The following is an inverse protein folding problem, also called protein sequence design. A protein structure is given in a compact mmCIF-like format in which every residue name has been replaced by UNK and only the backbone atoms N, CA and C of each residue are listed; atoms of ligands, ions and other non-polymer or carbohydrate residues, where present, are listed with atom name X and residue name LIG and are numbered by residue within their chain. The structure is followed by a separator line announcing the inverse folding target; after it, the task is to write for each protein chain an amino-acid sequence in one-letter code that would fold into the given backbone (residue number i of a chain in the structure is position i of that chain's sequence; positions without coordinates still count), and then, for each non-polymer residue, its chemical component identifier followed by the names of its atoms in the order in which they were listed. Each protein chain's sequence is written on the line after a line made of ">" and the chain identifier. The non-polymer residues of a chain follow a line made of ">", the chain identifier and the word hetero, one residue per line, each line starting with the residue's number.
data_IF_411745496307
#
_entry.id   IF_411745496307
#
_cell.length_a   1.000
_cell.length_b   1.000
_cell.length_c   1.000
_cell.angle_alpha   90.00
_cell.angle_beta   90.00
_cell.angle_gamma   90.00
#
_symmetry.space_group_name_H-M   'P 1'
#
loop_
_entity.id
_entity.type
_entity.pdbx_description
1 polymer ?
#
# COMPACT_ATOMS: atom_id res chain seq x y z
N UNK A 1 -4.70 6.90 -20.92
CA UNK A 1 -4.50 8.21 -20.66
C UNK A 1 -4.29 8.89 -22.18
N UNK A 2 -4.64 10.30 -21.67
CA UNK A 2 -4.83 10.99 -23.26
C UNK A 2 -3.49 11.88 -22.97
N UNK A 3 -2.95 12.19 -22.33
CA UNK A 3 -1.16 13.19 -22.42
C UNK A 3 -0.17 12.57 -21.29
N UNK A 4 0.95 12.75 -22.10
CA UNK A 4 2.12 12.11 -21.15
C UNK A 4 3.20 13.09 -21.30
N UNK A 5 3.43 13.49 -20.05
CA UNK A 5 4.77 14.56 -20.02
C UNK A 5 6.28 13.73 -19.49
N UNK A 6 6.88 14.45 -20.16
CA UNK A 6 8.01 13.78 -19.18
C UNK A 6 8.95 14.78 -18.83
N UNK A 7 9.74 14.61 -17.68
CA UNK A 7 11.04 15.75 -17.19
C UNK A 7 12.17 14.73 -16.95
N UNK A 8 13.08 15.73 -16.57
CA UNK A 8 14.72 15.03 -16.74
C UNK A 8 15.41 14.89 -15.65
N UNK A 9 14.19 15.77 -14.83
CA UNK A 9 14.39 15.62 -13.23
C UNK A 9 13.48 16.11 -12.57
N UNK A 10 13.49 16.45 -10.96
CA UNK A 10 12.78 16.55 -10.11
C UNK A 10 11.98 17.98 -9.81
N UNK A 11 13.21 18.63 -9.87
CA UNK A 11 12.73 20.11 -10.32
C UNK A 11 11.82 20.24 -11.35
N UNK A 12 12.05 19.91 -12.57
CA UNK A 12 11.11 19.96 -13.95
C UNK A 12 9.71 19.52 -13.52
N UNK A 13 9.94 17.81 -13.15
CA UNK A 13 8.84 17.50 -12.21
C UNK A 13 8.06 17.75 -11.85
N UNK A 14 8.72 18.09 -10.67
CA UNK A 14 7.67 19.16 -9.85
C UNK A 14 6.72 20.31 -10.60
N UNK A 15 7.57 21.31 -11.26
CA UNK A 15 6.71 21.90 -12.03
C UNK A 15 5.68 21.83 -13.24
N UNK A 16 6.21 20.53 -13.83
CA UNK A 16 4.83 20.01 -14.63
C UNK A 16 3.96 19.40 -13.90
N UNK A 17 3.87 18.71 -12.69
CA UNK A 17 3.01 18.54 -11.46
C UNK A 17 1.67 19.65 -11.23
N UNK A 18 3.01 20.60 -10.83
CA UNK A 18 1.55 21.59 -10.52
C UNK A 18 1.27 22.40 -11.32
N UNK A 19 1.48 22.39 -12.92
CA UNK A 19 0.85 22.65 -13.79
C UNK A 19 -0.21 22.16 -14.59
N UNK A 20 0.05 20.58 -14.59
CA UNK A 20 -0.67 19.98 -15.81
C UNK A 20 -1.88 18.94 -14.62
N UNK A 21 -1.44 18.73 -13.29
CA UNK A 21 -2.32 17.82 -11.94
C UNK A 21 -2.58 16.86 -12.55
N UNK A 22 -1.73 15.81 -13.21
CA UNK A 22 -2.17 14.46 -13.67
C UNK A 22 -2.22 13.36 -12.61
N UNK A 23 -3.12 12.41 -13.28
CA UNK A 23 -3.73 11.54 -12.45
C UNK A 23 -2.47 10.36 -11.75
N UNK A 24 -1.51 10.38 -12.20
CA UNK A 24 -0.30 9.72 -11.90
C UNK A 24 1.14 10.11 -12.53
N UNK A 25 2.00 9.87 -11.34
CA UNK A 25 3.30 10.23 -11.29
C UNK A 25 4.08 9.10 -11.73
N UNK A 26 4.86 8.57 -12.83
CA UNK A 26 6.19 7.50 -12.68
C UNK A 26 7.62 8.36 -12.55
N UNK A 27 8.02 8.20 -11.61
CA UNK A 27 9.44 8.46 -11.16
C UNK A 27 10.81 7.72 -10.49
N UNK A 28 11.57 8.22 -10.94
CA UNK A 28 12.91 7.60 -10.56
C UNK A 28 13.08 8.11 -8.75
N UNK A 29 13.92 7.34 -7.69
CA UNK A 29 14.57 7.92 -6.77
C UNK A 29 15.59 8.72 -7.16
N UNK A 30 16.28 8.25 -7.77
CA UNK A 30 17.45 8.80 -8.12
C UNK A 30 17.85 9.80 -10.00
N UNK A 31 17.50 11.15 -9.16
CA UNK A 31 17.09 12.21 -10.01
C UNK A 31 18.16 12.93 -9.85
N UNK A 32 19.04 14.27 -10.24
CA UNK A 32 19.73 15.19 -10.58
C UNK A 32 19.18 16.37 -10.01
N UNK A 33 19.99 17.12 -9.46
CA UNK A 33 18.74 18.20 -9.25
C UNK A 33 17.67 18.26 -7.82
N UNK A 34 16.81 17.57 -7.63
CA UNK A 34 16.04 16.86 -6.72
C UNK A 34 15.31 15.47 -7.22
N UNK A 35 15.66 14.72 -5.92
CA UNK A 35 15.75 13.73 -6.24
C UNK A 35 13.76 12.80 -5.98
N UNK A 36 13.87 11.50 -5.97
CA UNK A 36 12.32 11.02 -6.03
C UNK A 36 11.33 11.54 -4.94
N UNK A 37 12.67 11.30 -3.55
CA UNK A 37 12.20 11.42 -2.30
C UNK A 37 11.51 12.98 -1.52
N UNK A 38 12.42 13.68 -2.62
CA UNK A 38 12.14 15.39 -2.12
C UNK A 38 10.67 15.96 -3.23
N UNK A 39 10.81 15.00 -3.90
CA UNK A 39 10.15 15.24 -4.95
C UNK A 39 8.27 14.58 -4.37
N UNK A 40 8.26 13.00 -3.92
CA UNK A 40 7.10 12.95 -3.08
C UNK A 40 5.96 13.96 -2.08
N UNK A 41 7.69 14.37 -1.09
CA UNK A 41 7.49 15.59 0.32
C UNK A 41 6.98 16.88 -0.50
N UNK A 42 7.29 17.04 -1.57
CA UNK A 42 6.44 18.18 -2.35
C UNK A 42 5.32 17.93 -2.74
N UNK A 43 4.52 17.09 -3.50
CA UNK A 43 3.59 16.80 -4.09
C UNK A 43 2.73 15.82 -2.55
N UNK A 44 2.72 15.71 -1.69
CA UNK A 44 2.21 15.11 -0.73
C UNK A 44 0.87 15.90 -0.01
N UNK A 45 0.78 16.90 -1.04
CA UNK A 45 -0.70 17.40 -0.68
C UNK A 45 -1.46 17.65 -1.71
N UNK A 46 -0.78 16.85 -2.88
CA UNK A 46 -1.88 16.55 -4.08
C UNK A 46 -2.38 15.71 -4.16
N UNK A 47 -3.13 15.45 -4.46
CA UNK A 47 -4.24 14.28 -5.20
C UNK A 47 -3.71 13.76 -6.49
N UNK A 48 -2.56 12.91 -6.27
CA UNK A 48 -2.06 12.08 -7.44
C UNK A 48 -1.29 10.80 -7.15
N UNK A 49 -1.77 9.98 -8.15
CA UNK A 49 -0.84 8.67 -7.61
C UNK A 49 0.04 8.33 -8.12
N UNK A 50 1.48 7.91 -7.52
CA UNK A 50 2.38 7.99 -7.43
C UNK A 50 3.29 6.25 -7.35
N UNK A 51 3.81 5.80 -8.76
CA UNK A 51 4.74 4.85 -9.12
C UNK A 51 6.14 5.27 -9.10
N UNK A 52 6.76 4.32 -7.95
CA UNK A 52 8.26 4.53 -8.11
C UNK A 52 8.78 3.37 -9.01
N UNK A 53 9.82 4.45 -9.88
CA UNK A 53 11.29 3.71 -10.02
C UNK A 53 11.86 3.01 -9.15
N UNK A 54 12.80 1.59 -9.02
CA UNK A 54 14.07 2.03 -8.39
C UNK A 54 15.21 0.87 -8.17
N UNK A 55 16.42 0.70 -7.75
CA UNK A 55 16.99 -0.25 -8.12
C UNK A 55 17.12 -0.63 -6.64
N UNK A 56 18.20 -2.12 -6.72
CA UNK A 56 18.44 -2.91 -5.26
C UNK A 56 18.57 -2.30 -4.34
N UNK A 57 19.66 -1.05 -4.57
CA UNK A 57 20.27 -0.13 -3.45
C UNK A 57 19.50 0.83 -3.10
N UNK A 58 18.14 0.94 -3.88
CA UNK A 58 17.37 2.24 -3.21
C UNK A 58 16.70 1.21 -1.64
N UNK A 59 16.69 0.61 -1.40
CA UNK A 59 15.76 0.12 -0.05
C UNK A 59 15.70 1.22 1.37
N UNK A 60 17.00 1.52 1.42
CA UNK A 60 16.61 2.74 2.54
C UNK A 60 15.68 3.88 2.42
N UNK A 61 15.69 4.67 1.00
CA UNK A 61 14.71 5.69 0.30
C UNK A 61 13.71 5.22 0.41
N UNK A 62 12.72 3.97 0.42
CA UNK A 62 11.74 3.07 0.60
C UNK A 62 10.83 3.60 1.20
N UNK A 63 11.53 3.29 2.97
CA UNK A 63 11.30 3.49 4.13
C UNK A 63 10.78 4.68 4.11
N UNK A 64 11.09 6.16 3.52
CA UNK A 64 11.26 7.40 3.56
C UNK A 64 9.42 7.21 2.46
N UNK A 65 9.58 6.55 1.32
CA UNK A 65 8.30 6.93 0.58
C UNK A 65 7.64 6.02 1.00
N UNK A 66 7.43 4.90 1.81
CA UNK A 66 6.42 4.32 2.60
C UNK A 66 5.27 5.70 3.04
N UNK A 67 6.28 6.59 3.49
CA UNK A 67 5.19 7.85 4.22
C UNK A 67 4.32 8.54 3.07
N UNK A 68 4.53 8.36 1.86
CA UNK A 68 3.79 9.07 1.04
C UNK A 68 2.53 8.27 0.44
N UNK A 69 1.55 8.81 -0.26
CA UNK A 69 0.77 8.00 -1.14
C UNK A 69 0.92 7.24 -2.23
N UNK A 70 2.25 6.23 -2.37
CA UNK A 70 2.81 5.97 -3.40
C UNK A 70 1.68 4.24 -3.72
N UNK A 71 1.20 4.86 -5.31
CA UNK A 71 0.70 3.38 -5.23
C UNK A 71 1.55 2.27 -5.58
N UNK A 72 2.54 2.25 -6.01
CA UNK A 72 3.13 1.24 -5.91
C UNK A 72 4.66 1.51 -6.52
N UNK A 73 5.60 0.35 -6.21
CA UNK A 73 6.71 0.67 -6.21
C UNK A 73 7.44 -0.14 -7.43
N UNK A 74 8.62 -0.13 -8.58
CA UNK A 74 8.84 -1.44 -9.47
C UNK A 74 10.54 -1.71 -9.52
N UNK A 75 11.01 -2.49 -9.52
CA UNK A 75 12.40 -2.50 -9.42
C UNK A 75 12.85 -2.72 -11.04
N UNK A 76 13.84 -1.82 -11.55
CA UNK A 76 14.84 -2.02 -12.62
C UNK A 76 15.46 -3.18 -12.43
N UNK A 77 15.45 -3.47 -13.73
CA UNK A 77 14.61 -3.65 -14.83
C UNK A 77 13.22 -3.46 -15.03
N UNK A 78 12.34 -2.13 -15.32
CA UNK A 78 11.20 -2.13 -15.48
C UNK A 78 9.95 -3.71 -15.78
N UNK A 79 9.69 -4.29 -15.46
CA UNK A 79 8.77 -5.48 -16.05
C UNK A 79 7.72 -4.61 -16.63
N UNK A 80 7.19 -5.30 -17.71
CA UNK A 80 5.77 -4.09 -18.77
C UNK A 80 4.63 -5.04 -18.28
N UNK A 81 4.76 -6.57 -17.73
CA UNK A 81 3.59 -7.36 -16.99
C UNK A 81 3.23 -6.26 -15.82
N UNK A 82 4.04 -6.22 -14.82
CA UNK A 82 3.68 -5.99 -13.66
C UNK A 82 3.41 -4.46 -13.73
N UNK A 83 3.80 -3.71 -15.00
CA UNK A 83 3.26 -2.12 -15.06
C UNK A 83 2.04 -1.79 -15.47
N UNK A 84 1.85 -3.08 -16.21
CA UNK A 84 0.17 -2.93 -16.68
C UNK A 84 -0.85 -3.65 -15.74
N UNK A 85 -0.24 -4.31 -15.21
CA UNK A 85 -1.03 -5.14 -13.89
C UNK A 85 -1.60 -3.41 -13.11
N UNK A 86 -0.29 -2.70 -12.21
CA UNK A 86 -0.89 -1.80 -12.08
C UNK A 86 -1.51 -0.73 -12.82
N UNK A 87 -1.26 -0.47 -13.38
CA UNK A 87 -1.93 0.26 -14.78
C UNK A 87 -3.51 0.73 -15.24
N UNK A 88 -3.97 -1.34 -14.90
CA UNK A 88 -4.96 -2.22 -14.67
C UNK A 88 -5.63 -1.22 -14.09
N UNK A 89 -4.61 -1.66 -12.79
CA UNK A 89 -6.08 -1.16 -11.44
C UNK A 89 -6.44 0.18 -11.35
N UNK A 90 -5.23 0.73 -11.68
CA UNK A 90 -5.41 1.80 -11.52
C UNK A 90 -6.48 3.24 -12.37
N UNK A 91 -6.89 2.40 -13.53
CA UNK A 91 -7.66 2.49 -14.83
C UNK A 91 -8.81 2.01 -14.20
N UNK A 92 -9.04 1.30 -13.70
CA UNK A 92 -10.35 0.66 -13.27
C UNK A 92 -10.31 1.44 -12.02
N UNK A 93 -10.01 1.86 -11.33
CA UNK A 93 -10.17 2.93 -9.79
C UNK A 93 -11.19 4.17 -10.52
N UNK A 94 -10.01 4.35 -11.37
CA UNK A 94 -10.48 6.26 -11.75
C UNK A 94 -11.76 6.21 -12.82
N UNK A 95 -12.08 4.87 -13.45
CA UNK A 95 -13.51 4.73 -13.98
C UNK A 95 -14.51 4.75 -13.51
N UNK A 96 -14.15 3.97 -11.56
CA UNK A 96 -15.30 3.29 -10.75
C UNK A 96 -15.37 4.67 -10.40
N UNK A 97 -14.72 5.57 -9.65
CA UNK A 97 -14.83 6.88 -9.41
C UNK A 97 -15.60 7.68 -10.27
N UNK A 98 -15.51 8.24 -11.58
CA UNK A 98 -15.84 8.82 -12.09
C UNK A 98 -17.42 8.51 -13.16
N UNK A 99 -17.83 7.18 -12.53
CA UNK A 99 -19.09 6.39 -12.94
C UNK A 99 -19.96 6.71 -11.44
N UNK A 100 -19.27 7.41 -10.29
CA UNK A 100 -19.50 6.77 -9.11
C UNK A 100 -20.42 8.07 -8.67
N UNK A 101 -21.53 9.17 -9.18
CA UNK A 101 -22.30 9.95 -8.38
C UNK A 101 -23.63 9.03 -7.70
N UNK A 102 -23.20 8.02 -7.47
CA UNK A 102 -24.28 7.33 -6.63
C UNK A 102 -22.96 6.32 -6.26
N UNK A 103 -23.71 6.47 -4.84
CA UNK A 103 -23.23 5.35 -3.36
C UNK A 103 -22.94 3.70 -4.12
N UNK A 104 -21.89 3.26 -4.22
CA UNK A 104 -21.63 1.58 -3.79
C UNK A 104 -20.27 1.57 -2.85
N UNK A 105 -20.28 0.09 -2.11
CA UNK A 105 -19.74 -0.12 -0.94
C UNK A 105 -18.48 -1.14 -1.91
N UNK A 106 -18.20 -0.85 -3.15
CA UNK A 106 -17.29 -1.33 -3.54
C UNK A 106 -15.67 -1.20 -3.62
N UNK A 107 -15.10 -0.08 -2.96
CA UNK A 107 -13.87 -0.30 -2.34
C UNK A 107 -12.63 -0.96 -1.77
N UNK A 108 -13.83 -1.33 -0.29
CA UNK A 108 -13.43 -2.52 0.36
C UNK A 108 -13.37 -3.76 -0.24
N UNK A 109 -13.65 -4.22 -1.04
CA UNK A 109 -13.59 -5.93 -1.80
C UNK A 109 -12.14 -6.19 -1.92
N UNK A 110 -11.65 -5.10 -2.87
CA UNK A 110 -10.82 -5.20 -3.93
C UNK A 110 -9.28 -4.92 -2.62
N UNK A 111 -9.34 -4.14 -1.21
CA UNK A 111 -8.23 -4.14 -0.75
C UNK A 111 -7.70 -5.63 0.11
N UNK A 112 -8.98 -5.95 0.03
CA UNK A 112 -8.89 -7.24 1.08
C UNK A 112 -8.84 -8.46 0.18
N UNK A 113 -9.10 -8.71 -1.55
CA UNK A 113 -9.37 -9.86 -2.11
C UNK A 113 -7.47 -11.02 -1.47
N UNK A 114 -6.16 -9.92 -1.30
CA UNK A 114 -5.85 -11.18 -1.21
C UNK A 114 -5.89 -11.97 0.60
N UNK A 115 -6.64 -11.34 1.06
CA UNK A 115 -6.86 -12.08 2.50
C UNK A 115 -8.07 -13.04 2.04
N UNK A 116 -8.53 -13.44 1.09
CA UNK A 116 -9.96 -14.13 1.03
C UNK A 116 -9.12 -15.70 0.18
N UNK A 117 -7.84 -15.55 -0.47
CA UNK A 117 -7.51 -16.81 -0.81
C UNK A 117 -7.00 -17.91 0.40
N UNK A 118 -7.89 -18.94 0.46
CA UNK A 118 -7.50 -19.76 1.86
C UNK A 118 -6.52 -20.61 1.67
N UNK A 119 -5.65 -21.29 0.66
CA UNK A 119 -4.32 -21.51 0.67
C UNK A 119 -3.60 -20.88 -0.61
N UNK A 120 -2.23 -20.99 -0.63
CA UNK A 120 -1.43 -20.57 -1.68
C UNK A 120 -1.01 -21.97 -2.63
N UNK A 121 -0.35 -22.16 -3.49
CA UNK A 121 0.05 -22.96 -4.64
C UNK A 121 1.85 -22.84 -3.57
N UNK A 122 2.09 -22.05 -2.75
CA UNK A 122 3.64 -22.37 -2.40
C UNK A 122 3.74 -22.92 -0.59
N UNK A 123 4.22 -23.33 0.15
CA UNK A 123 3.67 -24.17 1.53
C UNK A 123 4.95 -22.82 2.60
N UNK A 124 5.64 -22.15 1.71
CA UNK A 124 6.46 -21.15 2.97
C UNK A 124 5.33 -19.95 2.98
N UNK A 125 4.50 -19.68 1.77
CA UNK A 125 3.52 -18.30 1.74
C UNK A 125 2.52 -19.02 2.69
N UNK A 126 1.77 -20.27 2.84
CA UNK A 126 1.11 -20.80 3.74
C UNK A 126 1.33 -20.43 5.27
N UNK A 127 2.65 -21.03 5.21
CA UNK A 127 3.46 -20.58 6.54
C UNK A 127 3.12 -18.92 7.48
N UNK A 128 3.51 -18.51 6.04
CA UNK A 128 3.62 -16.73 6.90
C UNK A 128 2.74 -16.23 6.82
N UNK A 129 1.24 -16.36 6.00
CA UNK A 129 0.27 -16.25 5.77
C UNK A 129 -0.50 -17.23 7.94
N UNK A 130 -0.01 -18.29 8.04
CA UNK A 130 -0.78 -18.37 9.54
C UNK A 130 -0.26 -17.78 10.35
N UNK A 131 1.16 -17.92 10.46
CA UNK A 131 2.14 -16.52 11.79
C UNK A 131 1.77 -15.30 11.48
N UNK A 132 0.86 -14.78 10.36
CA UNK A 132 0.38 -13.25 10.12
C UNK A 132 -1.04 -13.63 11.14
N UNK A 133 -1.96 -14.64 11.35
CA UNK A 133 -2.83 -14.77 11.24
C UNK A 133 -3.35 -15.35 13.18
N UNK A 134 -1.78 -15.62 13.32
CA UNK A 134 -1.85 -16.10 15.12
C UNK A 134 -1.19 -15.13 15.72
N UNK A 135 -0.31 -14.29 15.05
CA UNK A 135 0.54 -13.32 15.84
C UNK A 135 0.30 -11.89 15.69
N UNK A 136 -0.88 -11.39 14.85
CA UNK A 136 -0.94 -9.97 14.54
C UNK A 136 -0.97 -8.96 15.57
N UNK A 137 -1.74 -9.37 16.36
CA UNK A 137 -2.19 -8.74 17.36
C UNK A 137 -0.74 -7.85 18.39
N UNK A 138 0.39 -8.69 17.59
CA UNK A 138 1.51 -8.02 18.99
C UNK A 138 2.36 -7.44 18.29
N UNK A 139 3.52 -7.00 18.31
CA UNK A 139 4.64 -5.89 17.44
C UNK A 139 5.59 -6.98 16.94
N UNK A 140 4.88 -7.54 15.52
CA UNK A 140 5.92 -8.63 14.74
C UNK A 140 6.80 -8.06 14.11
N UNK A 141 8.12 -8.52 13.74
CA UNK A 141 8.70 -7.93 12.09
C UNK A 141 8.59 -9.01 11.29
N UNK A 142 9.15 -8.60 10.11
CA UNK A 142 9.17 -10.13 8.89
C UNK A 142 10.20 -11.20 9.59
N UNK A 143 11.26 -10.54 10.17
CA UNK A 143 12.04 -11.65 10.69
C UNK A 143 11.50 -12.71 11.90
N UNK A 144 10.35 -12.05 12.48
CA UNK A 144 9.65 -13.00 13.53
C UNK A 144 8.82 -13.66 13.13
N UNK A 145 8.27 -13.36 12.27
CA UNK A 145 6.96 -14.14 11.34
C UNK A 145 7.82 -15.74 10.69
N UNK A 146 8.90 -15.09 10.25
CA UNK A 146 9.66 -16.18 9.27
C UNK A 146 10.82 -17.22 10.36
N UNK A 147 10.70 -16.34 11.50
CA UNK A 147 11.58 -17.46 12.33
C UNK A 147 12.06 -18.85 12.28
N UNK A 148 10.66 -19.37 12.10
CA UNK A 148 10.69 -21.17 11.98
C UNK A 148 10.57 -21.65 10.73
N UNK A 149 10.84 -20.65 9.40
CA UNK A 149 11.18 -21.04 8.41
C UNK A 149 12.57 -21.08 7.61
N UNK A 150 12.57 -22.03 7.40
CA UNK A 150 14.22 -22.50 7.03
C UNK A 150 14.56 -21.28 5.65
N UNK A 151 14.06 -20.72 5.71
CA UNK A 151 14.57 -19.56 4.46
C UNK A 151 14.99 -18.19 4.85
N UNK A 152 15.44 -17.49 4.27
CA UNK A 152 16.24 -16.16 4.11
C UNK A 152 15.31 -15.33 4.04
N UNK A 153 15.47 -14.05 4.81
CA UNK A 153 14.12 -13.36 4.62
C UNK A 153 13.84 -12.33 3.38
N UNK A 154 14.87 -12.07 2.38
CA UNK A 154 15.19 -11.47 0.88
C UNK A 154 14.34 -12.98 0.26
N UNK A 155 14.31 -14.01 0.20
CA UNK A 155 13.56 -15.34 -0.09
C UNK A 155 12.19 -15.12 -0.18
N UNK A 156 12.01 -15.04 1.61
CA UNK A 156 10.69 -15.13 2.10
C UNK A 156 9.85 -13.85 1.30
N UNK A 157 10.15 -12.78 1.64
CA UNK A 157 10.01 -11.41 0.91
C UNK A 157 9.07 -11.44 -0.49
N UNK A 158 10.42 -11.99 -1.51
CA UNK A 158 9.78 -12.02 -2.40
C UNK A 158 9.09 -13.18 -3.25
N UNK A 159 9.29 -14.20 -2.36
CA UNK A 159 8.14 -15.22 -2.83
C UNK A 159 6.76 -15.09 -2.17
N UNK A 160 6.34 -14.63 -1.10
CA UNK A 160 5.65 -13.67 -0.85
C UNK A 160 4.62 -13.09 -1.83
N UNK A 161 5.86 -11.89 -2.30
CA UNK A 161 5.36 -11.15 -3.26
C UNK A 161 4.72 -11.78 -4.60
N UNK A 162 5.58 -12.71 -4.91
CA UNK A 162 5.17 -12.84 -6.30
C UNK A 162 4.52 -13.96 -6.12
N UNK A 163 3.62 -14.44 -4.83
CA UNK A 163 2.45 -15.41 -4.95
C UNK A 163 1.28 -14.70 -4.92
N UNK A 164 1.13 -13.62 -3.87
CA UNK A 164 0.33 -12.81 -3.01
C UNK A 164 -0.05 -11.40 -4.03
N UNK A 165 0.92 -10.77 -4.25
CA UNK A 165 0.49 -9.73 -5.02
C UNK A 165 0.83 -8.60 -4.13
N UNK A 166 1.27 -9.28 -2.86
CA UNK A 166 1.55 -7.30 -1.72
C UNK A 166 2.48 -8.31 -1.41
N UNK A 167 3.39 -7.17 -0.44
CA UNK A 167 4.68 -7.38 0.65
C UNK A 167 3.83 -8.06 1.69
N UNK A 168 4.40 -8.71 2.58
CA UNK A 168 4.08 -9.62 4.36
C UNK A 168 3.36 -8.41 4.90
N UNK A 169 4.49 -7.21 5.07
CA UNK A 169 4.15 -6.25 5.80
C UNK A 169 2.95 -5.33 5.30
N UNK A 170 2.02 -5.54 3.95
CA UNK A 170 1.01 -4.56 3.67
C UNK A 170 0.10 -5.79 3.65
N UNK A 171 0.51 -7.14 3.62
CA UNK A 171 -0.91 -8.17 4.13
C UNK A 171 -1.04 -8.06 5.60
N UNK A 172 -0.14 -7.97 6.49
CA UNK A 172 -0.07 -7.81 7.78
C UNK A 172 -1.21 -6.66 8.48
N UNK A 173 -0.59 -5.36 7.98
CA UNK A 173 -1.67 -4.46 8.14
C UNK A 173 -2.98 -4.79 7.48
N UNK A 174 -2.90 -5.09 5.97
CA UNK A 174 -4.59 -5.32 5.29
C UNK A 174 -5.35 -6.55 6.52
N UNK A 175 -4.86 -6.92 7.32
CA UNK A 175 -5.62 -8.35 8.07
C UNK A 175 -5.76 -7.74 9.42
N UNK A 176 -4.49 -6.99 9.96
CA UNK A 176 -5.24 -5.59 11.02
C UNK A 176 -6.21 -4.85 11.31
N UNK A 177 -6.30 -4.37 9.44
CA UNK A 177 -7.57 -3.31 9.94
C UNK A 177 -8.53 -4.54 9.55
N UNK A 178 -8.95 -5.62 8.68
CA UNK A 178 -10.11 -6.27 8.16
C UNK A 178 -10.53 -6.78 9.95
N UNK A 179 -9.84 -7.25 10.96
CA UNK A 179 -9.62 -7.67 12.26
C UNK A 179 -10.64 -6.55 13.16
N UNK A 180 -9.95 -5.21 12.71
CA UNK A 180 -10.85 -3.77 13.27
C UNK A 180 -11.96 -3.84 12.79
N UNK A 181 -12.40 -4.34 12.33
CA UNK A 181 -13.57 -4.12 11.73
C UNK A 181 -14.93 -4.29 12.63
N UNK A 182 -14.82 -5.59 13.15
CA UNK A 182 -15.06 -6.39 13.82
C UNK A 182 -15.19 -5.85 15.43
N UNK A 183 -14.30 -5.27 15.88
CA UNK A 183 -14.04 -4.32 17.11
C UNK A 183 -14.93 -3.00 17.30
N UNK A 184 -14.79 -2.38 15.86
CA UNK A 184 -15.59 -0.83 15.80
C UNK A 184 -16.98 -0.97 15.96
N UNK A 185 -17.38 -2.32 15.47
CA UNK A 185 -19.16 -2.53 15.60
C UNK A 185 -19.78 -3.09 17.40
N UNK A 186 -18.55 -3.28 17.96
CA UNK A 186 -18.55 -3.48 19.70
C UNK A 186 -18.21 -1.76 20.67
N UNK A 187 -18.11 -1.01 19.91
CA UNK A 187 -18.09 0.77 20.11
C UNK A 187 -16.71 0.47 21.26
N UNK A 188 -15.96 0.27 20.77
CA UNK A 188 -14.42 0.24 21.46
C UNK A 188 -14.22 1.36 20.98
N UNK A 189 -13.10 2.52 21.81
CA UNK A 189 -12.78 3.69 21.89
C UNK A 189 -11.52 3.14 20.38
N UNK A 190 -11.49 4.42 19.24
CA UNK A 190 -10.48 4.03 18.47
C UNK A 190 -8.64 3.69 18.66
N UNK A 191 -8.59 3.93 19.81
CA UNK A 191 -6.89 4.48 19.84
C UNK A 191 -6.57 2.76 20.91
N UNK A 192 -7.46 2.36 21.41
CA UNK A 192 -8.06 0.89 21.90
C UNK A 192 -7.71 -0.39 20.70
N UNK A 193 -8.86 0.12 20.02
CA UNK A 193 -9.18 -0.53 18.45
C UNK A 193 -7.51 -0.89 17.99
N UNK A 194 -6.74 0.12 17.66
CA UNK A 194 -5.44 -0.21 17.46
C UNK A 194 -4.68 -0.48 17.94
N UNK A 195 -4.72 -0.41 19.52
CA UNK A 195 -3.58 -1.98 20.26
C UNK A 195 -4.13 -3.04 20.13
N UNK A 196 -5.20 -3.18 20.03
CA UNK A 196 -5.84 -4.40 20.43
C UNK A 196 -5.34 -5.28 18.72
N UNK A 197 -5.08 -4.46 17.43
CA UNK A 197 -5.33 -4.72 16.22
C UNK A 197 -3.61 -5.10 15.72
N UNK A 198 -2.99 -4.70 17.16
CA UNK A 198 -1.25 -4.63 17.07
C UNK A 198 -0.44 -3.36 16.13
N UNK A 199 -1.34 -2.38 16.20
CA UNK A 199 -0.75 -1.05 15.92
C UNK A 199 0.17 -0.15 17.29
N UNK A 200 1.21 0.02 16.87
CA UNK A 200 1.83 0.85 18.09
C UNK A 200 1.59 1.93 18.10
N UNK A 201 0.69 2.32 16.74
CA UNK A 201 0.15 4.01 17.12
C UNK A 201 -0.91 3.97 16.64
N UNK A 202 -1.93 4.95 17.23
CA UNK A 202 -3.35 5.43 16.24
C UNK A 202 -3.16 6.25 15.19
N UNK A 203 -2.27 6.83 15.02
CA UNK A 203 -1.60 7.50 13.67
C UNK A 203 -1.70 6.51 12.68
N UNK A 204 -1.06 5.40 12.93
CA UNK A 204 -0.77 4.35 12.00
C UNK A 204 -2.10 3.25 11.40
N UNK A 205 -2.64 2.73 12.50
CA UNK A 205 -4.34 2.46 12.15
C UNK A 205 -5.40 3.01 11.35
N UNK A 206 -5.11 4.50 11.87
CA UNK A 206 -6.02 5.18 11.07
C UNK A 206 -5.46 5.72 9.31
N UNK A 207 -3.71 6.01 9.18
CA UNK A 207 -3.39 5.88 8.02
C UNK A 207 -4.01 4.68 7.11
N UNK A 208 -3.55 3.36 7.72
CA UNK A 208 -4.17 1.91 6.83
C UNK A 208 -5.51 1.83 6.71
N UNK A 209 -5.85 2.47 7.93
CA UNK A 209 -7.52 2.11 7.63
C UNK A 209 -8.20 3.00 6.52
N UNK A 210 -7.95 4.80 6.62
CA UNK A 210 -8.17 5.62 5.04
C UNK A 210 -7.65 4.44 3.84
N UNK A 211 -6.28 4.02 4.22
CA UNK A 211 -5.71 3.97 2.85
C UNK A 211 -6.50 2.47 1.83
N UNK A 212 -7.08 1.49 2.75
CA UNK A 212 -7.87 0.22 2.55
C UNK A 212 -9.12 0.72 1.82
N UNK A 213 -9.51 1.39 3.40
CA UNK A 213 -11.39 1.81 2.98
C UNK A 213 -11.95 3.19 2.49
N UNK A 214 -10.82 3.49 2.34
CA UNK A 214 -10.93 4.92 1.92
C UNK A 214 -11.91 6.25 2.35
N UNK A 215 -12.05 5.68 3.96
CA UNK A 215 -12.48 6.55 5.13
C UNK A 215 -11.88 6.39 6.27
N UNK A 216 -12.09 7.35 7.13
CA UNK A 216 -11.45 7.43 8.62
C UNK A 216 -12.50 6.24 9.38
N UNK A 217 -11.69 5.77 10.52
CA UNK A 217 -12.24 5.00 11.27
C UNK A 217 -13.47 5.54 12.10
N UNK A 218 -13.71 6.57 11.93
CA UNK A 218 -15.20 7.52 12.58
C UNK A 218 -15.74 8.03 11.67
N UNK A 219 -16.04 8.27 10.34
CA UNK A 219 -16.84 8.08 9.33
C UNK A 219 -17.83 6.75 9.11
N UNK A 220 -16.50 5.43 9.39
CA UNK A 220 -17.10 4.20 8.86
C UNK A 220 -18.12 3.87 10.41
N UNK A 221 -17.99 3.95 11.80
CA UNK A 221 -18.51 4.22 12.72
C UNK A 221 -20.25 5.51 12.39
N UNK A 222 -20.12 6.20 11.61
CA UNK A 222 -21.12 7.07 11.42
C UNK A 222 -21.98 6.12 10.51
N UNK A 223 -21.62 5.75 9.31
CA UNK A 223 -21.98 4.53 8.42
C UNK A 223 -22.88 3.48 8.83
N UNK A 224 -22.12 2.99 9.87
CA UNK A 224 -22.52 1.59 10.69
C UNK A 224 -23.91 1.59 11.48
N UNK A 225 -24.57 3.08 11.66
CA UNK A 225 -25.34 3.33 12.63
C UNK A 225 -26.66 4.27 11.42
#
# INVERSE_FOLDING_TARGET
>A
FNTIYTAKDGVEALSLIQQHQPELVITDIRMPRKNGVDLLNDIAHLDCNVIILSSYDDFEYMKAGIQHHVLDYLLKPVDHAQLEVILGRLVRTLLEQQSQNGRSLAPCHDAFQPLLKVEYDDYYVNQIVDQIKQSYQTKVTVSDLIQHIDVSESYAMRTFKDHVGITIVDYLNRYRILQSLQLLDRHYKHYEIADKVGFSEYKMFSYHFKKYLQMSPSDYCKQAK
#
